data_IF_403212452357
#
_entry.id   IF_403212452357
#
_cell.length_a   1.000
_cell.length_b   1.000
_cell.length_c   1.000
_cell.angle_alpha   90.00
_cell.angle_beta   90.00
_cell.angle_gamma   90.00
#
_symmetry.space_group_name_H-M   'P 1'
#
loop_
_entity.id
_entity.type
_entity.pdbx_description
1 polymer ?
#
# COMPACT_ATOMS: atom_id res chain seq x y z
N UNK A 1 -2.37 20.61 87.55
CA UNK A 1 -1.99 19.58 86.26
C UNK A 1 -2.76 19.64 85.33
N UNK A 2 -2.46 20.35 84.10
CA UNK A 2 -3.59 20.25 82.60
C UNK A 2 -3.08 18.67 82.18
N UNK A 3 -3.21 17.82 81.44
CA UNK A 3 -3.39 17.18 80.34
C UNK A 3 -3.28 17.75 79.32
N UNK A 4 -2.58 17.98 78.11
CA UNK A 4 -2.83 17.96 76.86
C UNK A 4 -2.82 17.09 76.04
N UNK A 5 -3.87 16.87 74.95
CA UNK A 5 -4.15 15.76 74.69
C UNK A 5 -3.81 16.08 73.17
N UNK A 6 -2.67 14.86 72.47
CA UNK A 6 -2.47 15.58 71.09
C UNK A 6 -3.43 14.55 70.50
N UNK A 7 -3.99 15.54 69.31
CA UNK A 7 -4.72 14.42 68.56
C UNK A 7 -4.01 14.27 67.16
N UNK A 8 -3.77 12.86 66.78
CA UNK A 8 -3.01 12.71 65.96
C UNK A 8 -4.57 12.35 64.72
N UNK A 9 -3.73 13.21 63.51
CA UNK A 9 -4.29 13.29 62.21
C UNK A 9 -4.09 12.24 61.53
N UNK A 10 -4.87 11.26 61.17
CA UNK A 10 -4.79 10.74 60.00
C UNK A 10 -4.81 11.06 58.41
N UNK A 11 -3.87 11.15 57.54
CA UNK A 11 -4.15 11.61 56.14
C UNK A 11 -4.05 10.46 55.75
N UNK A 12 -5.54 9.88 55.30
CA UNK A 12 -5.73 9.10 53.77
C UNK A 12 -5.27 9.39 52.34
N UNK A 13 -4.05 9.01 52.25
CA UNK A 13 -3.52 8.88 50.51
C UNK A 13 -4.46 8.15 49.78
N UNK A 14 -5.79 8.77 49.05
CA UNK A 14 -6.37 8.09 47.98
C UNK A 14 -5.31 7.96 46.43
N UNK A 15 -4.59 6.42 46.43
CA UNK A 15 -3.69 6.54 45.16
C UNK A 15 -4.84 6.67 44.19
N UNK A 16 -4.93 7.09 42.73
CA UNK A 16 -5.66 7.03 42.22
C UNK A 16 -4.85 6.71 40.74
N UNK A 17 -4.64 5.06 40.49
CA UNK A 17 -4.05 4.45 39.58
C UNK A 17 -4.76 4.85 38.26
N UNK A 18 -3.99 5.97 37.52
CA UNK A 18 -4.52 6.01 35.77
C UNK A 18 -4.32 5.05 34.86
N UNK A 19 -5.49 4.35 34.93
CA UNK A 19 -5.35 3.48 33.38
C UNK A 19 -5.41 4.07 32.21
N UNK A 20 -3.81 3.76 31.93
CA UNK A 20 -3.04 4.24 30.66
C UNK A 20 -3.70 3.22 30.11
N UNK A 21 -4.76 3.36 28.91
CA UNK A 21 -5.13 3.05 27.87
C UNK A 21 -4.58 3.04 26.65
N UNK A 22 -3.28 1.88 26.65
CA UNK A 22 -2.27 1.84 25.52
C UNK A 22 -3.45 1.53 24.16
N UNK A 23 -3.65 2.65 23.80
CA UNK A 23 -4.62 2.71 22.34
C UNK A 23 -3.24 2.22 21.29
N UNK A 24 -2.71 0.91 20.74
CA UNK A 24 -2.33 0.78 20.00
C UNK A 24 -2.46 1.40 18.65
N UNK A 25 -1.85 1.54 17.71
CA UNK A 25 -2.28 1.74 16.65
C UNK A 25 -2.81 0.47 15.91
N UNK A 26 -4.29 0.36 15.31
CA UNK A 26 -4.20 -0.24 14.30
C UNK A 26 -3.38 -0.85 13.14
N UNK A 27 -3.06 -2.19 13.58
CA UNK A 27 -2.34 -2.88 12.30
C UNK A 27 -3.00 -2.80 11.15
N UNK A 28 -2.60 -1.65 9.98
CA UNK A 28 -3.06 -2.44 8.75
C UNK A 28 -2.75 -3.73 8.21
N UNK A 29 -3.45 -4.32 8.53
CA UNK A 29 -2.82 -5.88 7.92
C UNK A 29 -3.86 -6.85 8.98
N UNK A 30 -4.72 -6.12 9.39
CA UNK A 30 -6.09 -7.37 9.42
C UNK A 30 -7.20 -7.31 7.67
N UNK A 31 -7.09 -8.35 7.59
CA UNK A 31 -7.82 -8.50 6.07
C UNK A 31 -8.27 -7.38 5.12
N UNK A 32 -7.26 -6.41 4.60
CA UNK A 32 -7.08 -5.87 3.79
C UNK A 32 -7.95 -6.55 2.23
N UNK A 33 -9.18 -6.04 2.41
CA UNK A 33 -9.94 -7.51 0.89
C UNK A 33 -9.73 -6.39 -0.18
N UNK A 34 -8.53 -7.05 -1.01
CA UNK A 34 -8.44 -6.35 -2.39
C UNK A 34 -9.31 -6.44 -2.83
N UNK A 35 -10.18 -5.41 -3.94
CA UNK A 35 -10.78 -5.74 -4.85
C UNK A 35 -10.26 -6.60 -6.15
N UNK A 36 -10.40 -7.97 -6.07
CA UNK A 36 -9.88 -8.54 -7.16
C UNK A 36 -11.08 -8.98 -8.07
N UNK A 37 -11.58 -9.24 -9.01
CA UNK A 37 -12.27 -9.53 -9.75
C UNK A 37 -11.91 -10.39 -11.01
N UNK A 38 -11.20 -11.12 -10.63
CA UNK A 38 -10.55 -12.30 -11.86
C UNK A 38 -11.27 -13.71 -11.80
N UNK A 39 -12.10 -14.08 -12.63
CA UNK A 39 -12.81 -15.51 -12.57
C UNK A 39 -12.10 -16.39 -12.27
N UNK A 40 -11.06 -16.49 -13.02
CA UNK A 40 -9.44 -17.97 -13.10
C UNK A 40 -9.13 -17.62 -11.17
N UNK A 41 -9.55 -18.46 -10.56
CA UNK A 41 -8.81 -18.63 -9.14
C UNK A 41 -7.66 -18.59 -9.23
N UNK A 42 -7.11 -19.17 -9.65
CA UNK A 42 -5.29 -19.60 -9.29
C UNK A 42 -4.72 -18.24 -9.97
N UNK A 43 -5.20 -17.51 -10.69
CA UNK A 43 -4.72 -16.25 -11.21
C UNK A 43 -4.87 -15.15 -9.93
N UNK A 44 -6.13 -15.12 -9.82
CA UNK A 44 -6.79 -13.91 -8.64
C UNK A 44 -6.15 -14.47 -7.48
N UNK A 45 -6.11 -15.27 -6.81
CA UNK A 45 -4.83 -15.67 -6.04
C UNK A 45 -3.81 -15.56 -5.96
N UNK A 46 -3.14 -15.71 -7.38
CA UNK A 46 -1.34 -14.64 -7.75
C UNK A 46 -1.72 -13.20 -7.24
N UNK A 47 -2.60 -12.68 -7.82
CA UNK A 47 -2.58 -11.56 -7.93
C UNK A 47 -3.01 -10.71 -6.32
N UNK A 48 -3.40 -11.60 -5.25
CA UNK A 48 -3.54 -11.46 -3.89
C UNK A 48 -2.42 -11.22 -3.12
N UNK A 49 -1.89 -12.53 -3.42
CA UNK A 49 -0.20 -12.50 -2.78
C UNK A 49 0.83 -11.67 -3.09
N UNK A 50 0.84 -10.96 -4.76
CA UNK A 50 1.35 -10.07 -5.40
C UNK A 50 0.75 -8.41 -4.43
N UNK A 51 -0.08 -8.22 -3.93
CA UNK A 51 -0.91 -7.07 -3.12
C UNK A 51 -0.08 -6.91 -1.71
N UNK A 52 -0.52 -8.56 -1.30
CA UNK A 52 0.24 -8.22 0.15
C UNK A 52 1.28 -8.14 -0.01
N UNK A 53 2.42 -8.54 -1.06
CA UNK A 53 3.88 -8.62 -0.76
C UNK A 53 3.90 -7.14 -1.25
N UNK A 54 3.34 -6.26 -2.24
CA UNK A 54 3.60 -5.04 -2.19
C UNK A 54 2.85 -4.18 -1.07
N UNK A 55 2.38 -4.48 -1.00
CA UNK A 55 1.62 -3.69 0.76
C UNK A 55 3.12 -3.67 1.48
N UNK A 56 3.23 -4.84 2.01
CA UNK A 56 5.00 -4.68 3.05
C UNK A 56 5.64 -4.22 2.40
N UNK A 57 6.06 -4.56 1.32
CA UNK A 57 7.21 -3.40 0.56
C UNK A 57 6.77 -1.90 0.99
N UNK A 58 5.73 -1.18 0.71
CA UNK A 58 5.05 -0.24 0.72
C UNK A 58 5.38 0.77 2.28
N UNK A 59 5.52 -0.31 3.05
CA UNK A 59 5.74 0.20 4.38
C UNK A 59 7.18 0.20 4.62
N UNK A 60 8.21 0.05 4.12
CA UNK A 60 9.70 0.14 3.63
C UNK A 60 9.91 1.61 3.53
N UNK A 61 10.74 2.57 3.88
CA UNK A 61 10.92 3.82 3.92
C UNK A 61 11.80 4.10 2.59
N UNK A 62 12.52 3.58 2.03
CA UNK A 62 12.82 3.61 0.53
C UNK A 62 11.67 3.18 -0.34
N UNK A 63 11.27 2.39 -0.03
CA UNK A 63 10.04 2.38 -1.37
C UNK A 63 9.17 3.49 -1.02
N UNK A 64 9.02 4.16 0.28
CA UNK A 64 7.80 5.41 0.16
C UNK A 64 8.50 6.02 -0.55
N UNK A 65 9.68 6.59 -0.77
CA UNK A 65 10.31 7.61 -0.89
C UNK A 65 9.99 7.78 -2.88
N UNK A 66 9.49 6.87 -3.45
CA UNK A 66 8.97 6.82 -4.80
C UNK A 66 7.89 7.39 -4.70
N UNK A 67 7.11 7.93 -3.95
CA UNK A 67 5.81 8.76 -3.84
C UNK A 67 6.17 10.10 -3.53
N UNK A 68 7.28 10.68 -3.35
CA UNK A 68 8.33 11.71 -3.25
C UNK A 68 9.08 12.14 -4.50
N UNK A 69 9.37 11.08 -4.92
CA UNK A 69 10.15 10.91 -6.54
C UNK A 69 9.46 11.33 -8.17
N UNK A 70 8.20 10.59 -7.80
CA UNK A 70 7.02 10.84 -8.99
C UNK A 70 6.41 12.06 -8.52
N UNK A 71 6.12 12.39 -9.87
CA UNK A 71 4.97 13.62 -9.91
C UNK A 71 3.70 13.04 -10.98
N UNK A 72 2.41 14.00 -10.43
CA UNK A 72 1.17 13.78 -11.73
C UNK A 72 1.78 15.08 -13.00
N UNK A 73 0.50 14.63 -13.49
CA UNK A 73 0.62 15.71 -14.55
C UNK A 73 0.59 16.83 -14.08
N UNK A 74 0.21 17.29 -13.40
CA UNK A 74 0.21 18.71 -12.87
C UNK A 74 1.52 19.14 -12.02
N UNK A 75 2.65 18.34 -11.94
CA UNK A 75 3.99 18.25 -11.09
C UNK A 75 3.59 17.80 -9.54
N UNK A 76 2.79 17.48 -9.21
CA UNK A 76 2.58 17.79 -7.56
C UNK A 76 3.18 16.25 -6.93
N UNK A 77 3.88 16.38 -6.22
CA UNK A 77 4.42 14.62 -5.97
C UNK A 77 2.99 13.94 -5.56
N UNK A 78 3.09 12.36 -5.99
CA UNK A 78 2.42 11.29 -5.73
C UNK A 78 1.69 11.56 -4.21
N UNK A 79 2.73 11.99 -3.44
CA UNK A 79 2.31 11.67 -1.92
C UNK A 79 1.02 12.45 -1.63
N UNK A 80 1.04 13.57 -2.47
CA UNK A 80 0.28 14.62 -2.21
C UNK A 80 -0.94 13.86 -2.66
N UNK A 81 -0.95 13.14 -3.34
CA UNK A 81 -2.40 12.30 -3.75
C UNK A 81 -2.92 11.09 -2.65
N UNK A 82 -1.54 10.85 -2.21
CA UNK A 82 -1.62 9.61 -0.61
C UNK A 82 -2.64 10.71 0.39
N UNK A 83 -1.91 11.64 0.62
CA UNK A 83 -2.95 12.48 1.31
C UNK A 83 -3.84 13.14 1.46
N UNK A 84 -3.87 13.69 0.08
CA UNK A 84 -6.04 13.78 0.13
C UNK A 84 -6.80 12.50 -0.05
N UNK A 85 -6.41 11.41 0.06
CA UNK A 85 -6.88 10.56 0.08
C UNK A 85 -6.52 9.77 1.79
N UNK A 86 -6.08 10.62 2.46
CA UNK A 86 -5.88 10.16 3.74
C UNK A 86 -5.45 8.65 4.08
N UNK A 87 -4.65 8.16 3.33
CA UNK A 87 -3.97 6.93 3.25
C UNK A 87 -2.74 6.88 3.08
N UNK A 88 -1.92 5.35 3.70
CA UNK A 88 -0.65 5.04 3.61
C UNK A 88 -0.48 4.69 1.80
N UNK A 89 0.66 4.71 1.48
CA UNK A 89 0.78 3.73 0.19
C UNK A 89 0.58 2.62 0.00
N UNK A 90 0.68 1.91 1.68
CA UNK A 90 -0.06 0.51 1.29
C UNK A 90 -1.44 0.47 1.56
N UNK A 91 -1.51 0.89 2.40
CA UNK A 91 -3.67 1.47 2.56
C UNK A 91 -3.69 1.32 0.96
N UNK A 92 -3.59 2.26 0.49
CA UNK A 92 -4.03 2.94 -1.02
C UNK A 92 -4.25 1.88 -1.94
N UNK A 93 -2.91 0.66 -1.83
CA UNK A 93 -3.61 -0.64 -2.63
C UNK A 93 -4.91 -1.13 -2.14
N UNK A 94 -5.46 -1.14 -1.29
CA UNK A 94 -6.80 -1.75 -0.90
C UNK A 94 -7.81 -0.83 -1.64
N UNK A 95 -7.65 0.46 -1.74
CA UNK A 95 -8.89 1.20 -2.64
C UNK A 95 -8.77 1.02 -4.33
N UNK A 96 -7.49 0.58 -4.79
CA UNK A 96 -7.94 -0.49 -5.90
C UNK A 96 -8.63 -1.00 -6.49
N UNK A 97 -9.21 -1.27 -7.38
CA UNK A 97 -9.97 -2.86 -8.07
C UNK A 97 -9.40 -3.14 -9.12
N UNK A 98 -9.07 -4.64 -9.44
CA UNK A 98 -8.66 -5.22 -10.33
C UNK A 98 -8.87 -5.71 -10.98
N UNK A 99 -9.31 -6.01 -12.50
CA UNK A 99 -10.04 -6.36 -13.57
C UNK A 99 -9.20 -7.71 -13.65
N UNK A 100 -9.79 -8.41 -14.61
CA UNK A 100 -9.69 -9.29 -16.05
C UNK A 100 -9.04 -8.32 -16.67
N UNK A 101 -8.13 -7.63 -17.62
CA UNK A 101 -7.39 -7.30 -18.65
C UNK A 101 -7.47 -8.45 -20.07
N UNK A 102 -7.67 -9.94 -20.06
CA UNK A 102 -7.57 -10.62 -21.16
C UNK A 102 -7.97 -10.48 -22.57
N UNK A 103 -9.25 -8.73 -22.32
CA UNK A 103 -9.96 -8.36 -23.93
C UNK A 103 -9.40 -7.19 -24.09
N UNK A 104 -8.42 -6.82 -23.22
CA UNK A 104 -7.80 -5.37 -23.02
C UNK A 104 -6.22 -5.33 -24.31
N UNK A 105 -6.77 -4.00 -25.35
CA UNK A 105 -5.75 -4.20 -25.71
C UNK A 105 -3.90 -4.39 -25.88
N UNK A 106 -3.89 -3.80 -24.78
CA UNK A 106 -2.58 -3.14 -24.04
C UNK A 106 -2.24 -5.04 -23.20
N UNK A 107 -2.89 -5.88 -23.21
CA UNK A 107 -2.76 -7.08 -22.71
C UNK A 107 -2.21 -7.82 -23.81
N UNK A 108 -2.08 -7.44 -24.92
CA UNK A 108 -2.33 -8.29 -26.26
C UNK A 108 -0.57 -7.67 -26.87
N UNK A 109 -0.07 -7.01 -25.68
CA UNK A 109 1.53 -7.26 -25.98
C UNK A 109 2.06 -7.57 -25.34
N UNK A 110 3.10 -8.20 -25.94
CA UNK A 110 4.68 -9.25 -25.32
C UNK A 110 5.33 -8.29 -24.22
N UNK A 111 5.30 -8.32 -22.82
CA UNK A 111 5.66 -8.28 -21.99
C UNK A 111 5.06 -6.68 -20.77
N UNK A 112 3.75 -6.97 -21.08
CA UNK A 112 2.44 -6.23 -20.82
C UNK A 112 1.85 -7.39 -19.25
N UNK A 113 2.02 -6.91 -18.36
CA UNK A 113 2.02 -7.69 -17.40
C UNK A 113 0.59 -7.40 -16.33
N UNK A 114 0.35 -5.90 -16.27
CA UNK A 114 -0.86 -5.11 -15.68
C UNK A 114 -0.94 -3.73 -16.77
N UNK A 115 -1.80 -3.44 -16.45
CA UNK A 115 -2.36 -1.63 -16.77
C UNK A 115 -3.21 -0.78 -16.14
N UNK A 116 -3.01 0.72 -15.91
CA UNK A 116 -3.29 1.29 -14.70
C UNK A 116 -3.72 2.55 -15.94
N UNK A 117 -4.46 3.15 -16.09
CA UNK A 117 -4.65 4.75 -16.43
C UNK A 117 -4.33 5.74 -15.21
N UNK A 118 -3.18 6.72 -15.99
CA UNK A 118 -2.95 7.92 -14.77
C UNK A 118 -4.45 8.53 -14.42
N UNK A 119 -4.40 8.64 -12.68
CA UNK A 119 -5.39 9.12 -11.59
C UNK A 119 -6.55 7.83 -11.62
N UNK A 120 -6.54 6.95 -12.37
CA UNK A 120 -7.80 5.56 -12.77
C UNK A 120 -7.39 5.09 -11.51
N UNK A 121 -8.15 4.73 -10.54
CA UNK A 121 -8.28 3.20 -9.73
C UNK A 121 -8.52 1.95 -10.31
N UNK A 122 -8.61 1.67 -11.69
CA UNK A 122 -8.85 0.67 -12.26
C UNK A 122 -7.98 0.13 -12.66
N UNK A 123 -7.38 -1.33 -12.20
CA UNK A 123 -5.69 -2.17 -12.97
C UNK A 123 -6.63 -3.33 -13.40
N UNK A 124 -6.10 -2.99 -14.89
CA UNK A 124 -6.37 -4.23 -15.49
C UNK A 124 -4.96 -5.26 -15.46
N UNK A 125 -5.09 -6.27 -14.84
CA UNK A 125 -4.37 -7.47 -15.12
C UNK A 125 -4.33 -8.42 -16.24
N UNK A 126 -2.86 -8.47 -16.79
CA UNK A 126 -2.92 -9.46 -18.39
C UNK A 126 -2.83 -10.96 -18.11
N UNK A 127 -3.80 -11.58 -17.37
CA UNK A 127 -3.71 -12.87 -16.37
C UNK A 127 -2.71 -14.19 -16.82
N UNK A 128 -2.36 -13.88 -18.20
CA UNK A 128 -1.50 -15.04 -18.90
C UNK A 128 -0.03 -14.89 -18.68
N UNK A 129 0.47 -13.98 -18.47
CA UNK A 129 1.80 -12.94 -18.10
C UNK A 129 1.89 -12.38 -17.36
N UNK A 130 0.89 -12.23 -16.39
CA UNK A 130 0.93 -12.01 -14.91
C UNK A 130 1.45 -13.02 -14.34
N UNK A 131 0.18 -14.31 -14.44
CA UNK A 131 0.08 -15.31 -14.11
C UNK A 131 2.04 -16.08 -13.77
N UNK A 132 2.58 -16.21 -15.02
CA UNK A 132 4.01 -16.93 -15.35
C UNK A 132 4.89 -15.99 -14.91
N UNK A 133 4.66 -14.53 -14.76
CA UNK A 133 5.25 -13.85 -13.93
C UNK A 133 5.39 -14.03 -12.58
N UNK A 134 4.32 -13.79 -11.98
CA UNK A 134 3.95 -14.24 -10.24
C UNK A 134 4.64 -15.63 -9.95
N UNK A 135 4.49 -16.76 -11.03
CA UNK A 135 4.96 -17.67 -10.82
C UNK A 135 6.48 -18.21 -10.47
N UNK A 136 7.56 -17.38 -11.57
CA UNK A 136 8.98 -17.09 -12.00
C UNK A 136 9.46 -16.46 -10.93
N UNK A 137 8.84 -15.40 -10.75
CA UNK A 137 9.77 -14.21 -10.02
C UNK A 137 8.59 -12.95 -9.16
N UNK A 138 7.95 -13.72 -8.27
CA UNK A 138 7.10 -12.98 -7.08
C UNK A 138 7.11 -11.94 -7.32
N UNK A 139 8.44 -11.75 -6.13
CA UNK A 139 8.99 -10.30 -6.14
C UNK A 139 8.67 -8.90 -6.98
N UNK A 140 9.36 -9.72 -8.14
CA UNK A 140 8.74 -8.68 -9.86
C UNK A 140 6.92 -8.21 -10.04
N UNK A 141 6.52 -9.15 -9.76
CA UNK A 141 4.95 -9.26 -9.69
C UNK A 141 4.65 -7.99 -8.64
N UNK A 142 4.96 -8.12 -7.44
CA UNK A 142 4.47 -7.07 -6.60
C UNK A 142 5.11 -5.62 -6.99
N UNK A 143 6.56 -5.68 -7.21
CA UNK A 143 6.94 -4.36 -8.41
C UNK A 143 5.96 -3.79 -9.67
N UNK A 144 5.10 -4.93 -9.99
CA UNK A 144 4.49 -4.70 -11.16
C UNK A 144 2.58 -3.62 -10.20
N UNK A 145 2.34 -4.26 -9.06
CA UNK A 145 1.28 -4.05 -8.31
C UNK A 145 2.02 -2.21 -8.13
N UNK A 146 3.09 -2.26 -7.54
CA UNK A 146 3.36 -1.24 -7.20
C UNK A 146 3.53 -0.13 -7.91
N UNK A 147 4.03 -0.47 -9.42
CA UNK A 147 3.51 0.48 -10.20
C UNK A 147 2.78 0.64 -10.91
N UNK A 148 1.61 0.01 -10.71
CA UNK A 148 0.19 0.31 -11.62
C UNK A 148 -0.31 1.48 -10.47
N UNK A 149 -0.04 1.44 -9.17
CA UNK A 149 -0.63 2.02 -8.63
C UNK A 149 -0.04 3.44 -8.36
N UNK A 150 1.37 3.76 -8.86
CA UNK A 150 1.98 4.93 -9.26
C UNK A 150 1.50 5.28 -10.25
N UNK A 151 0.66 4.83 -10.98
CA UNK A 151 -0.06 5.14 -12.62
C UNK A 151 -1.96 5.60 -11.10
N UNK A 152 -2.12 4.79 -10.66
CA UNK A 152 -3.04 5.35 -10.41
C UNK A 152 -3.43 6.92 -9.39
N UNK A 153 -2.09 7.02 -9.06
CA UNK A 153 -2.05 7.98 -8.29
C UNK A 153 -1.62 9.25 -9.06
N UNK A 154 -2.08 9.23 -10.24
CA UNK A 154 -1.25 10.01 -11.25
C UNK A 154 -0.01 10.16 -12.29
N UNK A 155 0.64 9.18 -12.25
CA UNK A 155 1.80 9.51 -12.95
C UNK A 155 1.80 8.94 -13.92
N UNK A 156 2.41 9.49 -15.06
CA UNK A 156 2.33 9.46 -16.85
C UNK A 156 3.13 9.17 -17.53
N UNK A 157 2.97 7.98 -18.78
CA UNK A 157 4.19 7.32 -18.68
C UNK A 157 4.39 8.48 -20.06
N UNK A 158 5.73 8.19 -20.23
CA UNK A 158 6.66 9.00 -21.73
C UNK A 158 6.63 10.31 -21.65
N UNK A 159 7.37 10.75 -20.74
CA UNK A 159 8.10 10.32 -19.33
C UNK A 159 7.96 10.42 -18.01
N UNK A 160 7.85 9.17 -17.24
CA UNK A 160 8.93 8.41 -17.73
C UNK A 160 8.71 6.90 -18.80
N UNK A 161 9.16 6.54 -19.08
CA UNK A 161 9.08 5.04 -19.69
C UNK A 161 8.71 4.13 -18.86
N UNK A 162 7.58 3.09 -19.32
CA UNK A 162 7.36 1.89 -18.49
C UNK A 162 8.90 1.32 -17.78
N UNK A 163 9.74 0.88 -18.95
CA UNK A 163 11.29 0.66 -18.00
C UNK A 163 11.68 0.97 -17.07
N UNK A 164 11.35 2.33 -17.10
CA UNK A 164 12.22 3.04 -15.89
C UNK A 164 11.48 3.07 -15.17
N UNK A 165 10.47 3.14 -14.91
CA UNK A 165 9.55 3.06 -13.40
C UNK A 165 9.79 1.97 -13.11
N UNK A 166 9.75 0.65 -13.94
CA UNK A 166 9.70 -0.55 -13.40
C UNK A 166 10.74 -1.03 -12.75
N UNK A 167 11.85 0.09 -13.18
CA UNK A 167 13.33 -0.35 -12.64
C UNK A 167 13.66 0.46 -11.01
N UNK A 168 12.99 1.64 -11.55
CA UNK A 168 13.11 2.46 -9.64
C UNK A 168 12.27 1.76 -8.83
N UNK A 169 11.44 1.12 -8.89
CA UNK A 169 10.11 0.48 -8.48
C UNK A 169 10.96 -0.68 -7.86
N UNK A 170 11.73 -1.48 -8.70
CA UNK A 170 12.28 -2.65 -8.39
C UNK A 170 13.87 -2.28 -7.28
N UNK A 171 14.05 -1.29 -7.47
CA UNK A 171 15.76 -1.01 -7.37
C UNK A 171 15.36 -0.50 -5.87
N UNK A 172 13.73 0.37 -5.23
CA UNK A 172 13.69 1.07 -4.37
C UNK A 172 12.92 -0.06 -3.33
N UNK A 173 12.43 -1.00 -3.45
CA UNK A 173 10.97 -2.26 -3.05
C UNK A 173 11.87 -3.16 -2.87
N UNK A 174 12.73 -4.16 -3.51
CA UNK A 174 12.43 -5.46 -4.04
C UNK A 174 14.17 -5.57 -2.92
N UNK A 175 15.03 -4.32 -2.52
CA UNK A 175 15.69 -4.90 -1.59
C UNK A 175 15.97 -5.50 -0.12
#
# INVERSE_FOLDING_TARGET
MKAIAVGVLAASFVSAFALVVHISPARAGEDGVFAVHISHQATARMVRNALEGAAQRLERPHCQELFDRYADAEGRPLRASLERAGVSGAAYLSLLVFYDGSRKPRCARDGTFAAAEAGSRIVWICPESFRRLAWSRPGTAEAIVIHEALHSLGLGENPPSSSEITARVSSACLQ
#
